data_IF_811422858016
#
_entry.id   IF_811422858016
#
_cell.length_a   1.000
_cell.length_b   1.000
_cell.length_c   1.000
_cell.angle_alpha   90.00
_cell.angle_beta   90.00
_cell.angle_gamma   90.00
#
_symmetry.space_group_name_H-M   'P 1'
#
loop_
_entity.id
_entity.type
_entity.pdbx_description
1 polymer ?
#
# COMPACT_ATOMS: atom_id res chain seq x y z
N UNK A 1 -6.79 -10.03 -18.22
CA UNK A 1 -6.10 -9.23 -17.49
C UNK A 1 -5.09 -8.61 -18.78
N UNK A 2 -4.80 -7.66 -19.09
CA UNK A 2 -3.37 -6.84 -20.20
C UNK A 2 -2.58 -6.41 -19.17
N UNK A 3 -1.22 -7.31 -19.48
CA UNK A 3 -0.18 -6.67 -18.64
C UNK A 3 0.73 -5.94 -19.65
N UNK A 4 1.06 -4.59 -19.57
CA UNK A 4 2.10 -3.91 -20.76
C UNK A 4 3.32 -3.89 -19.98
N UNK A 5 4.47 -4.13 -20.44
CA UNK A 5 6.05 -4.18 -19.85
C UNK A 5 6.72 -3.63 -20.71
N UNK A 6 7.83 -2.88 -20.31
CA UNK A 6 9.16 -2.47 -21.02
C UNK A 6 10.38 -2.83 -21.41
N UNK A 7 10.10 -4.50 -20.66
CA UNK A 7 10.83 -5.56 -20.74
C UNK A 7 10.87 -6.21 -22.25
N UNK A 8 11.74 -6.11 -23.13
CA UNK A 8 12.09 -6.80 -24.44
C UNK A 8 11.78 -8.08 -24.65
N UNK A 9 11.27 -8.61 -25.90
CA UNK A 9 11.14 -10.48 -26.05
C UNK A 9 12.52 -11.14 -25.98
N UNK A 10 12.47 -11.89 -25.10
CA UNK A 10 13.19 -13.16 -24.44
C UNK A 10 13.86 -12.66 -23.39
N UNK A 11 13.32 -11.63 -22.57
CA UNK A 11 13.45 -11.55 -21.42
C UNK A 11 12.44 -11.93 -19.96
N UNK A 12 13.13 -12.09 -19.14
CA UNK A 12 11.63 -13.22 -18.02
C UNK A 12 10.87 -12.28 -17.31
N UNK A 13 9.31 -12.91 -17.64
CA UNK A 13 8.85 -12.23 -17.00
C UNK A 13 7.73 -12.97 -15.25
N UNK A 14 8.52 -12.53 -14.66
CA UNK A 14 7.89 -13.47 -13.14
C UNK A 14 6.52 -12.88 -12.66
N UNK A 15 5.64 -14.01 -12.73
CA UNK A 15 4.59 -13.88 -11.88
C UNK A 15 3.68 -14.53 -11.57
N UNK A 16 3.28 -14.33 -10.37
CA UNK A 16 1.97 -15.75 -9.65
C UNK A 16 0.77 -15.03 -10.00
N UNK A 17 -0.12 -16.20 -10.68
CA UNK A 17 -1.86 -16.18 -10.40
C UNK A 17 -1.84 -16.98 -9.79
N UNK A 18 -3.49 -16.81 -8.95
CA UNK A 18 -3.91 -18.29 -7.81
C UNK A 18 -5.52 -17.87 -8.72
N UNK A 19 -6.23 -18.95 -8.74
CA UNK A 19 -7.46 -18.53 -8.99
C UNK A 19 -8.35 -19.70 -8.40
N UNK A 20 -9.48 -19.36 -7.84
CA UNK A 20 -10.36 -20.83 -7.48
C UNK A 20 -10.60 -21.92 -8.00
N UNK A 21 -9.89 -23.11 -7.31
CA UNK A 21 -9.87 -24.57 -8.14
C UNK A 21 -10.76 -24.89 -8.81
N UNK A 22 -12.17 -24.78 -9.27
CA UNK A 22 -12.72 -25.08 -10.03
C UNK A 22 -12.38 -24.08 -11.66
N UNK A 23 -11.71 -22.99 -11.38
CA UNK A 23 -11.47 -21.83 -12.73
C UNK A 23 -10.15 -22.23 -13.19
N UNK A 24 -9.06 -22.81 -12.58
CA UNK A 24 -7.87 -23.10 -12.93
C UNK A 24 -7.76 -23.58 -14.09
N UNK A 25 -8.14 -24.77 -14.72
CA UNK A 25 -8.10 -25.24 -15.68
C UNK A 25 -8.53 -23.81 -16.61
N UNK A 26 -9.05 -23.34 -16.58
CA UNK A 26 -9.25 -22.31 -17.89
C UNK A 26 -8.21 -21.09 -17.87
N UNK A 27 -7.21 -21.03 -16.81
CA UNK A 27 -6.13 -19.81 -16.78
C UNK A 27 -4.93 -20.35 -17.22
N UNK A 28 -5.16 -19.21 -18.25
CA UNK A 28 -3.46 -19.31 -19.40
C UNK A 28 -2.86 -18.29 -19.84
N UNK A 29 -1.80 -18.04 -19.76
CA UNK A 29 -1.13 -16.57 -20.37
C UNK A 29 -0.52 -16.12 -21.70
N UNK A 30 -1.19 -15.83 -22.67
CA UNK A 30 -1.18 -15.53 -23.65
C UNK A 30 0.08 -14.46 -24.10
N UNK A 31 1.43 -15.00 -23.95
CA UNK A 31 3.00 -14.12 -23.93
C UNK A 31 3.16 -13.95 -25.27
N UNK A 32 2.59 -14.20 -26.52
CA UNK A 32 3.17 -13.76 -27.37
C UNK A 32 1.86 -12.74 -28.30
N UNK A 33 0.67 -12.60 -27.15
CA UNK A 33 -0.08 -12.32 -27.75
C UNK A 33 -0.86 -12.30 -29.40
N UNK A 34 -1.52 -13.44 -29.22
CA UNK A 34 -2.14 -13.96 -30.74
C UNK A 34 -3.05 -14.81 -30.19
N UNK A 35 -3.71 -14.69 -28.89
CA UNK A 35 -4.72 -14.98 -28.49
C UNK A 35 -4.94 -16.48 -29.19
N UNK A 36 -4.04 -17.23 -29.03
CA UNK A 36 -4.32 -18.69 -29.08
C UNK A 36 -3.75 -19.10 -27.89
N UNK A 37 -3.79 -20.37 -27.17
CA UNK A 37 -3.07 -21.07 -26.01
C UNK A 37 -1.78 -21.87 -26.96
N UNK A 38 -0.39 -21.56 -26.55
CA UNK A 38 0.50 -22.81 -26.56
C UNK A 38 1.20 -23.59 -25.05
N UNK A 39 1.29 -25.10 -25.56
CA UNK A 39 1.47 -25.46 -24.36
C UNK A 39 3.00 -24.51 -23.02
N UNK A 40 3.66 -23.44 -23.44
CA UNK A 40 4.47 -22.76 -22.78
C UNK A 40 3.65 -21.85 -21.83
N UNK A 41 2.38 -21.33 -22.41
CA UNK A 41 1.53 -20.28 -21.95
C UNK A 41 0.29 -21.20 -21.16
N UNK A 42 0.57 -22.43 -21.04
CA UNK A 42 0.13 -23.30 -19.47
C UNK A 42 0.58 -22.60 -18.10
N UNK A 43 -0.69 -22.32 -17.23
CA UNK A 43 -0.22 -22.11 -15.54
C UNK A 43 -0.13 -23.36 -15.22
N UNK A 44 0.95 -23.76 -14.84
CA UNK A 44 1.81 -24.63 -14.27
C UNK A 44 1.38 -24.60 -12.35
N UNK A 45 1.51 -24.04 -12.10
CA UNK A 45 1.54 -23.28 -10.31
C UNK A 45 0.75 -22.75 -10.19
N UNK A 46 -0.10 -22.69 -8.87
CA UNK A 46 -0.88 -21.36 -8.48
C UNK A 46 -0.72 -20.77 -7.30
N UNK A 47 0.71 -21.27 -7.13
CA UNK A 47 1.10 -21.00 -5.51
C UNK A 47 2.57 -20.39 -5.66
N UNK A 48 3.52 -20.73 -6.51
CA UNK A 48 4.55 -20.08 -6.78
C UNK A 48 4.60 -18.95 -7.77
N UNK A 49 5.89 -18.05 -7.50
CA UNK A 49 5.87 -17.05 -8.91
C UNK A 49 6.40 -18.69 -10.39
N UNK A 50 6.35 -18.05 -10.93
CA UNK A 50 6.41 -18.50 -12.28
C UNK A 50 7.37 -17.57 -12.84
N UNK A 51 8.21 -18.33 -13.76
CA UNK A 51 9.25 -17.52 -15.09
C UNK A 51 8.52 -17.79 -16.16
N UNK A 52 8.05 -17.09 -16.84
CA UNK A 52 8.14 -16.71 -18.27
C UNK A 52 8.73 -16.13 -19.34
N UNK A 53 9.16 -16.47 -20.40
CA UNK A 53 9.85 -15.84 -21.55
C UNK A 53 9.02 -15.05 -22.68
N UNK A 54 9.13 -13.62 -22.14
CA UNK A 54 8.30 -13.20 -23.04
C UNK A 54 8.67 -13.76 -24.43
N UNK A 55 7.72 -13.53 -24.89
CA UNK A 55 7.45 -13.14 -27.03
C UNK A 55 7.37 -11.95 -27.42
N UNK A 56 6.29 -11.20 -26.31
CA UNK A 56 5.93 -10.09 -26.90
C UNK A 56 5.97 -9.05 -25.24
N UNK A 57 5.83 -7.66 -25.68
CA UNK A 57 5.83 -6.68 -25.05
C UNK A 57 4.35 -6.62 -23.99
N UNK A 58 2.78 -7.32 -24.86
CA UNK A 58 1.66 -7.06 -24.01
C UNK A 58 1.37 -8.35 -23.86
N UNK A 59 0.68 -8.98 -22.91
CA UNK A 59 0.81 -10.34 -22.42
C UNK A 59 -0.71 -10.43 -21.99
N UNK A 60 -1.71 -11.74 -22.09
CA UNK A 60 -2.74 -11.81 -21.76
C UNK A 60 -2.81 -13.01 -20.66
N UNK A 61 -3.20 -12.27 -19.53
CA UNK A 61 -3.86 -14.03 -18.80
C UNK A 61 -5.42 -13.62 -19.29
N UNK A 62 -5.55 -14.90 -19.21
CA UNK A 62 -7.03 -15.28 -19.21
C UNK A 62 -7.14 -16.41 -18.32
N UNK A 63 -8.63 -16.33 -17.97
CA UNK A 63 -9.56 -17.19 -16.96
C UNK A 63 -9.85 -16.10 -15.53
N UNK A 64 -10.63 -17.12 -14.64
CA UNK A 64 -10.49 -16.26 -13.48
C UNK A 64 -10.23 -16.32 -12.50
N UNK A 65 -9.51 -15.44 -12.73
CA UNK A 65 -7.91 -15.02 -11.41
C UNK A 65 -8.45 -14.04 -10.46
N UNK A 66 -7.94 -14.69 -8.86
CA UNK A 66 -8.25 -14.23 -8.45
C UNK A 66 -7.40 -13.53 -7.47
N UNK A 67 -6.07 -14.26 -7.99
CA UNK A 67 -4.78 -13.35 -7.11
C UNK A 67 -3.88 -12.92 -8.17
N UNK A 68 -3.55 -12.18 -8.16
CA UNK A 68 -2.02 -11.67 -9.33
C UNK A 68 -1.10 -10.85 -8.53
N UNK A 69 0.38 -11.27 -8.56
CA UNK A 69 1.70 -10.70 -8.56
C UNK A 69 2.45 -10.85 -9.50
N UNK A 70 2.58 -9.26 -10.05
CA UNK A 70 3.41 -9.14 -10.90
C UNK A 70 4.79 -7.73 -10.22
N UNK A 71 5.34 -8.18 -9.22
CA UNK A 71 5.99 -7.43 -9.11
C UNK A 71 7.63 -6.59 -9.46
N UNK A 72 8.07 -5.52 -9.57
CA UNK A 72 9.71 -5.49 -10.47
C UNK A 72 9.43 -5.75 -11.86
N UNK A 73 7.94 -6.02 -12.74
CA UNK A 73 8.04 -6.17 -14.02
C UNK A 73 8.22 -5.33 -15.27
N UNK A 74 8.71 -4.11 -15.03
CA UNK A 74 8.51 -3.09 -15.43
C UNK A 74 7.84 -2.53 -16.40
N UNK A 75 6.10 -3.15 -15.59
CA UNK A 75 5.19 -2.99 -16.21
C UNK A 75 4.65 -1.41 -16.60
N UNK A 76 4.10 -0.80 -17.63
CA UNK A 76 3.85 0.54 -18.17
C UNK A 76 2.56 0.80 -18.01
N UNK A 77 1.75 -0.47 -18.23
CA UNK A 77 0.64 -0.67 -18.15
C UNK A 77 -0.23 -1.99 -17.59
N UNK A 78 -1.33 -1.67 -16.70
CA UNK A 78 -1.75 -2.81 -16.15
C UNK A 78 -3.64 -2.68 -16.27
N UNK A 79 -4.17 -3.52 -17.15
CA UNK A 79 -5.96 -3.60 -16.37
C UNK A 79 -6.52 -4.60 -16.42
N UNK A 80 -6.90 -4.72 -15.16
CA UNK A 80 -7.21 -5.64 -14.61
C UNK A 80 -9.32 -5.64 -14.47
N UNK A 81 -9.79 -4.91 -15.62
CA UNK A 81 -10.93 -4.56 -15.82
C UNK A 81 -12.21 -6.01 -15.55
N UNK A 82 -11.18 -7.11 -16.68
CA UNK A 82 -11.97 -8.09 -16.69
C UNK A 82 -11.69 -9.16 -15.97
N UNK A 83 -11.40 -8.80 -14.89
CA UNK A 83 -11.52 -9.59 -13.82
C UNK A 83 -11.82 -9.66 -11.94
N UNK A 84 -13.40 -9.15 -12.41
CA UNK A 84 -14.02 -9.24 -11.07
C UNK A 84 -14.08 -10.09 -9.88
N UNK A 85 -13.43 -11.72 -10.21
CA UNK A 85 -13.21 -11.99 -9.34
C UNK A 85 -12.10 -11.73 -8.31
N UNK A 86 -10.74 -11.08 -9.13
CA UNK A 86 -10.00 -10.63 -7.97
C UNK A 86 -9.77 -10.45 -6.31
N UNK A 87 -9.33 -10.68 -5.68
CA UNK A 87 -9.04 -10.28 -4.26
C UNK A 87 -7.93 -9.97 -3.90
N UNK A 88 -6.71 -10.32 -4.47
CA UNK A 88 -5.58 -9.59 -4.35
C UNK A 88 -4.70 -9.55 -5.51
N UNK A 89 -3.93 -7.67 -5.69
CA UNK A 89 -3.14 -7.73 -6.73
C UNK A 89 -1.93 -7.09 -5.96
N UNK A 90 -0.67 -7.57 -6.28
CA UNK A 90 0.57 -7.26 -5.87
C UNK A 90 1.21 -6.53 -7.07
N UNK A 91 1.14 -5.53 -7.53
CA UNK A 91 1.44 -4.63 -8.78
C UNK A 91 2.28 -3.92 -8.06
N UNK A 92 3.04 -3.60 -7.50
CA UNK A 92 4.46 -2.82 -7.01
C UNK A 92 5.13 -2.72 -7.62
N UNK A 93 6.60 -2.03 -7.46
CA UNK A 93 8.11 -1.95 -8.27
C UNK A 93 7.56 -2.27 -9.77
N UNK A 94 7.06 -1.17 -10.00
CA UNK A 94 6.59 -0.56 -12.07
C UNK A 94 6.60 0.77 -12.13
N UNK A 95 6.77 0.85 -13.35
CA UNK A 95 6.44 1.88 -14.12
C UNK A 95 4.97 2.66 -14.32
N UNK A 96 3.76 1.86 -13.53
CA UNK A 96 2.37 2.43 -13.93
C UNK A 96 1.80 3.94 -13.18
N UNK A 97 1.74 4.57 -14.82
CA UNK A 97 1.41 5.79 -14.53
C UNK A 97 -0.60 6.32 -14.26
N UNK A 98 -1.17 4.73 -14.28
CA UNK A 98 -2.60 4.76 -14.03
C UNK A 98 -2.76 3.49 -12.89
N UNK A 99 -3.78 3.67 -12.52
CA UNK A 99 -4.41 1.90 -12.19
C UNK A 99 -5.76 2.10 -11.77
N UNK A 100 -6.56 1.38 -12.86
CA UNK A 100 -8.03 1.23 -12.45
C UNK A 100 -8.43 0.14 -12.21
N UNK A 101 -8.91 0.06 -10.52
CA UNK A 101 -9.36 -1.22 -9.94
C UNK A 101 -11.00 -0.99 -9.99
N UNK A 102 -11.49 0.16 -10.22
CA UNK A 102 -13.26 -0.05 -10.23
C UNK A 102 -14.03 -0.95 -10.64
N UNK A 103 -13.57 -2.10 -11.37
CA UNK A 103 -14.51 -3.66 -11.82
C UNK A 103 -13.74 -4.75 -11.06
N UNK A 104 -12.87 -4.37 -9.41
CA UNK A 104 -12.51 -5.37 -8.95
C UNK A 104 -13.40 -5.26 -7.48
N UNK A 105 -14.58 -5.60 -7.36
CA UNK A 105 -15.49 -5.53 -6.16
C UNK A 105 -14.99 -6.59 -4.69
N UNK A 106 -14.49 -7.30 -5.33
CA UNK A 106 -13.58 -7.97 -4.12
C UNK A 106 -12.31 -7.95 -4.10
N UNK A 107 -12.01 -7.30 -4.36
CA UNK A 107 -10.32 -6.86 -3.45
C UNK A 107 -10.22 -6.44 -2.08
N UNK A 108 -9.32 -7.26 -1.65
CA UNK A 108 -9.05 -7.16 -0.13
C UNK A 108 -7.73 -6.42 -0.26
N UNK A 109 -6.81 -6.98 -0.97
CA UNK A 109 -5.63 -6.51 -0.85
C UNK A 109 -5.24 -6.13 -1.93
N UNK A 110 -4.70 -4.80 -1.91
CA UNK A 110 -4.00 -3.55 -2.98
C UNK A 110 -2.64 -3.17 -2.65
N UNK A 111 -1.65 -4.09 -3.30
CA UNK A 111 -0.32 -3.09 -3.34
C UNK A 111 0.09 -2.66 -4.40
N UNK A 112 0.33 -1.36 -4.54
CA UNK A 112 1.00 -0.61 -5.62
C UNK A 112 1.85 -0.07 -5.56
N UNK A 113 2.53 -0.17 -4.53
CA UNK A 113 3.68 0.80 -4.09
C UNK A 113 4.49 0.88 -4.85
N UNK A 114 5.43 1.91 -4.75
CA UNK A 114 6.92 2.09 -6.23
C UNK A 114 6.66 2.06 -7.31
N UNK A 115 5.73 3.39 -7.76
CA UNK A 115 5.09 3.44 -9.41
C UNK A 115 4.80 4.56 -9.44
N UNK A 116 4.18 5.41 -10.61
CA UNK A 116 4.27 6.61 -10.81
C UNK A 116 2.87 7.02 -10.80
N UNK A 117 1.82 6.76 -9.87
CA UNK A 117 0.61 7.11 -9.49
C UNK A 117 0.19 8.41 -9.35
N UNK A 118 -0.14 9.07 -9.96
CA UNK A 118 -0.84 10.52 -9.71
C UNK A 118 -1.96 10.69 -9.28
N UNK A 119 -2.98 9.22 -9.40
CA UNK A 119 -3.93 9.23 -8.91
C UNK A 119 -4.34 7.83 -8.66
N UNK A 120 -5.40 7.80 -7.26
CA UNK A 120 -5.56 6.07 -7.24
C UNK A 120 -7.12 6.33 -7.04
N UNK A 121 -8.09 5.33 -7.18
CA UNK A 121 -9.47 5.54 -6.86
C UNK A 121 -9.96 4.20 -6.28
N UNK A 122 -10.13 4.22 -5.20
CA UNK A 122 -10.48 3.06 -4.88
C UNK A 122 -12.11 2.66 -3.77
N UNK A 123 -12.77 3.73 -4.19
CA UNK A 123 -14.70 3.97 -3.93
C UNK A 123 -15.26 2.50 -4.40
N UNK A 124 -14.76 2.11 -5.21
CA UNK A 124 -15.78 0.79 -5.72
C UNK A 124 -14.94 -0.89 -5.35
N UNK A 125 -14.27 -0.57 -4.25
CA UNK A 125 -13.55 -1.49 -3.51
C UNK A 125 -13.72 -1.50 -2.04
N UNK A 126 -15.02 -1.80 -1.64
CA UNK A 126 -15.66 -1.66 -0.14
C UNK A 126 -15.17 -3.09 0.73
N UNK A 127 -14.43 -3.90 0.15
CA UNK A 127 -13.72 -4.98 1.13
C UNK A 127 -12.43 -4.45 1.41
N UNK A 128 -11.94 -4.09 0.88
CA UNK A 128 -10.65 -3.29 1.55
C UNK A 128 -10.24 -3.85 2.71
N UNK A 129 -8.77 -4.37 2.89
CA UNK A 129 -8.64 -4.28 4.03
C UNK A 129 -7.29 -4.10 4.43
N UNK A 130 -6.21 -3.99 3.24
CA UNK A 130 -4.74 -3.59 3.47
C UNK A 130 -4.79 -2.91 1.98
N UNK A 131 -4.32 -1.60 1.86
CA UNK A 131 -3.71 -0.72 1.02
C UNK A 131 -2.49 -0.21 0.94
N UNK A 132 -1.15 -0.67 0.11
CA UNK A 132 -0.24 -0.40 -0.26
C UNK A 132 0.08 0.52 -1.14
N UNK A 133 0.14 2.15 -0.94
CA UNK A 133 0.55 2.54 -2.16
C UNK A 133 1.36 4.08 -2.28
N UNK A 134 2.46 3.19 -1.35
CA UNK A 134 3.52 4.19 -0.68
C UNK A 134 4.76 4.40 -2.28
N UNK A 135 5.62 5.36 -2.22
CA UNK A 135 6.47 6.04 -2.96
C UNK A 135 5.53 5.93 -4.55
N UNK A 136 4.71 6.60 -4.75
CA UNK A 136 3.98 7.27 -6.03
C UNK A 136 3.66 8.71 -5.70
N UNK A 137 2.76 9.91 -6.49
CA UNK A 137 2.49 10.61 -6.77
C UNK A 137 1.85 11.72 -6.45
N UNK A 138 0.66 10.29 -5.51
CA UNK A 138 -0.29 10.63 -4.97
C UNK A 138 -0.53 12.60 -4.36
N UNK A 139 -1.07 13.03 -4.93
CA UNK A 139 -1.31 14.25 -4.14
C UNK A 139 -3.13 14.37 -3.54
N UNK A 140 -3.38 13.68 -3.69
CA UNK A 140 -4.85 13.83 -2.86
C UNK A 140 -5.34 11.79 -2.92
N UNK A 141 -5.96 11.68 -1.67
CA UNK A 141 -6.39 9.85 -1.80
C UNK A 141 -7.57 9.74 -0.79
N UNK A 142 -8.48 9.04 -1.74
CA UNK A 142 -9.89 9.08 -0.27
C UNK A 142 -9.89 7.56 -0.08
N UNK A 143 -9.98 7.45 0.89
CA UNK A 143 -10.59 6.12 2.00
C UNK A 143 -11.71 5.90 2.35
N UNK A 144 -12.69 7.04 1.99
CA UNK A 144 -14.06 7.03 2.85
C UNK A 144 -15.03 5.94 2.41
N UNK A 145 -14.94 5.14 1.90
CA UNK A 145 -15.81 4.12 1.19
C UNK A 145 -15.03 2.34 1.80
N UNK A 146 -13.60 2.56 2.30
CA UNK A 146 -13.05 1.35 2.63
C UNK A 146 -12.98 1.46 4.03
N UNK A 147 -14.68 0.94 4.64
CA UNK A 147 -14.44 1.39 6.21
C UNK A 147 -14.17 -0.19 7.03
N UNK A 148 -13.79 -0.88 6.45
CA UNK A 148 -12.60 -2.43 6.62
C UNK A 148 -11.23 -1.77 6.43
N UNK A 149 -10.68 -1.11 6.23
CA UNK A 149 -9.62 -1.09 5.99
C UNK A 149 -8.63 -1.12 7.41
N UNK A 150 -7.65 -2.08 7.80
CA UNK A 150 -6.93 -2.37 8.79
C UNK A 150 -5.34 -2.32 9.00
N UNK A 151 -5.20 -1.96 7.71
CA UNK A 151 -3.31 -1.31 7.50
C UNK A 151 -3.46 -0.06 5.90
N UNK A 152 -3.41 0.65 6.25
CA UNK A 152 -3.24 1.85 5.23
C UNK A 152 -1.70 2.55 4.87
N UNK A 153 -0.87 1.82 3.90
CA UNK A 153 -0.13 2.82 3.73
C UNK A 153 0.37 3.71 2.46
N UNK A 154 0.47 5.05 2.53
CA UNK A 154 0.67 6.02 1.75
C UNK A 154 2.41 7.22 1.82
N UNK A 155 2.64 6.16 2.76
CA UNK A 155 3.96 7.04 2.66
C UNK A 155 5.03 7.44 1.02
N UNK A 156 5.67 8.50 0.92
CA UNK A 156 6.04 8.79 0.00
C UNK A 156 5.59 9.33 -1.19
N UNK A 157 4.77 10.27 -0.56
CA UNK A 157 3.84 10.54 -1.42
C UNK A 157 3.78 12.52 -1.37
N UNK A 158 2.79 13.05 -1.99
CA UNK A 158 2.42 14.36 -2.53
C UNK A 158 1.19 14.61 -1.43
N UNK A 159 0.63 14.36 -0.53
CA UNK A 159 -0.25 14.55 -0.35
C UNK A 159 0.18 15.53 0.90
N UNK A 160 -1.16 16.67 1.03
CA UNK A 160 -1.52 18.02 1.79
C UNK A 160 -2.33 17.53 2.96
N UNK A 161 -3.14 16.52 2.89
CA UNK A 161 -4.37 16.36 3.82
C UNK A 161 -4.13 14.39 3.40
N UNK A 162 -5.00 14.19 4.90
CA UNK A 162 -5.67 12.35 4.52
C UNK A 162 -6.71 12.98 5.26
N UNK A 163 -7.56 12.00 5.17
CA UNK A 163 -9.11 11.91 6.44
C UNK A 163 -8.66 10.27 6.41
N UNK A 164 -8.83 10.18 7.42
CA UNK A 164 -9.12 8.21 7.96
C UNK A 164 -10.17 8.22 9.02
N UNK A 165 -11.01 9.23 9.28
CA UNK A 165 -12.89 9.49 10.08
C UNK A 165 -13.58 8.21 9.65
N UNK A 166 -13.37 7.62 8.68
CA UNK A 166 -14.06 6.45 8.00
C UNK A 166 -13.61 5.47 8.16
N UNK A 167 -12.50 4.90 8.61
CA UNK A 167 -11.56 3.59 8.80
C UNK A 167 -11.71 3.68 10.21
N UNK A 168 -12.54 3.19 10.89
CA UNK A 168 -12.54 3.05 12.32
C UNK A 168 -11.95 2.22 13.26
N UNK A 169 -11.62 1.04 12.03
CA UNK A 169 -10.55 -0.34 12.71
C UNK A 169 -9.48 -0.51 11.79
N UNK A 170 -9.01 0.84 11.88
CA UNK A 170 -7.67 1.05 10.99
C UNK A 170 -6.51 0.81 12.39
N UNK A 171 -5.99 -0.26 11.93
CA UNK A 171 -4.57 -0.27 13.09
C UNK A 171 -3.27 -0.51 13.34
N UNK A 172 -2.92 -0.31 11.74
CA UNK A 172 -1.67 0.33 11.07
C UNK A 172 -1.86 1.20 10.26
N UNK A 173 -0.97 2.32 10.13
CA UNK A 173 -0.99 3.69 9.20
C UNK A 173 0.04 4.32 9.12
N UNK A 174 0.67 4.30 7.98
CA UNK A 174 2.07 4.98 7.34
C UNK A 174 1.51 6.26 6.39
N UNK A 175 1.31 7.12 6.77
CA UNK A 175 0.96 8.49 6.10
C UNK A 175 2.69 9.63 6.16
N UNK A 176 3.64 8.50 6.29
CA UNK A 176 5.02 9.45 6.47
C UNK A 176 5.75 10.10 4.97
N UNK A 177 6.25 11.08 4.80
CA UNK A 177 6.98 11.42 3.97
C UNK A 177 5.89 11.97 2.67
N UNK A 178 4.92 13.21 3.85
CA UNK A 178 4.14 13.64 3.02
C UNK A 178 4.31 15.26 3.32
N UNK A 179 3.20 15.89 3.01
CA UNK A 179 3.24 17.38 3.19
C UNK A 179 2.19 17.93 4.24
N UNK A 180 1.86 16.93 5.08
CA UNK A 180 0.69 16.90 6.38
C UNK A 180 1.23 18.24 7.10
N UNK A 181 -0.03 18.93 7.48
CA UNK A 181 0.30 19.76 8.00
C UNK A 181 -0.53 19.45 9.85
N UNK A 182 -1.86 18.56 9.09
CA UNK A 182 -2.47 18.25 10.43
C UNK A 182 -2.56 16.38 9.85
N UNK A 183 -2.89 16.08 11.28
CA UNK A 183 -3.11 14.47 11.29
C UNK A 183 -4.00 14.06 12.24
N UNK A 184 -5.63 14.16 11.98
CA UNK A 184 -6.84 13.64 13.03
C UNK A 184 -6.26 12.15 12.79
N UNK A 185 -6.23 11.74 13.99
CA UNK A 185 -6.47 10.15 14.23
C UNK A 185 -7.76 10.03 15.40
N UNK A 186 -8.74 10.99 15.43
CA UNK A 186 -9.22 10.94 16.79
C UNK A 186 -10.43 9.46 16.61
N UNK A 187 -10.25 9.46 15.52
CA UNK A 187 -11.74 8.59 15.24
C UNK A 187 -11.02 6.84 14.82
N UNK A 188 -9.75 6.47 15.02
CA UNK A 188 -8.94 5.11 14.63
C UNK A 188 -8.77 4.69 16.21
N UNK A 189 -9.57 4.12 17.02
CA UNK A 189 -9.66 3.78 18.51
C UNK A 189 -8.73 2.76 18.23
N UNK A 190 -8.35 1.56 17.04
CA UNK A 190 -7.93 0.32 16.83
C UNK A 190 -6.64 0.52 16.53
N UNK A 191 -6.22 1.39 16.21
CA UNK A 191 -4.79 2.15 16.05
C UNK A 191 -3.66 1.54 17.00
N UNK A 192 -2.14 1.04 15.98
CA UNK A 192 -1.31 0.21 16.84
C UNK A 192 -0.18 0.83 16.48
N UNK A 193 -0.05 1.29 15.17
CA UNK A 193 1.12 1.84 14.30
C UNK A 193 0.99 3.09 13.92
N UNK A 194 1.78 3.80 14.12
CA UNK A 194 1.13 5.27 13.43
C UNK A 194 2.89 5.58 12.88
N UNK A 195 2.89 5.82 11.81
CA UNK A 195 4.13 6.74 10.97
C UNK A 195 4.08 7.70 10.20
N UNK A 196 3.91 8.72 10.82
CA UNK A 196 4.23 10.73 10.50
C UNK A 196 4.94 11.12 10.28
N UNK A 197 6.64 10.36 9.95
CA UNK A 197 7.13 11.46 10.08
C UNK A 197 7.53 11.80 8.80
N UNK A 198 8.43 13.14 8.44
CA UNK A 198 8.98 13.90 7.48
C UNK A 198 7.41 14.26 6.73
N UNK A 199 6.84 15.00 7.22
CA UNK A 199 5.61 16.15 7.46
C UNK A 199 5.96 17.60 7.70
N UNK A 200 4.42 17.95 8.11
CA UNK A 200 4.74 19.83 8.15
C UNK A 200 3.98 19.54 9.41
N UNK A 201 3.94 19.00 10.44
CA UNK A 201 2.78 18.85 11.66
C UNK A 201 3.35 19.88 12.90
N UNK A 202 2.84 20.95 12.97
CA UNK A 202 3.76 21.62 13.72
C UNK A 202 2.56 22.13 15.27
N UNK A 203 3.11 22.56 16.25
CA UNK A 203 2.74 23.07 17.75
C UNK A 203 1.35 22.20 17.97
N UNK A 204 0.33 23.39 17.75
CA UNK A 204 -1.43 22.40 18.71
C UNK A 204 -1.27 21.34 17.40
N UNK A 205 -1.46 21.44 16.57
CA UNK A 205 -1.29 20.23 15.49
C UNK A 205 -0.77 18.82 16.10
N UNK A 206 0.74 19.41 16.33
CA UNK A 206 1.54 18.38 16.81
C UNK A 206 0.71 17.77 18.41
N UNK A 207 0.50 18.92 19.41
CA UNK A 207 -0.25 18.19 20.40
C UNK A 207 -1.40 17.73 20.24
N UNK A 208 -2.37 17.86 19.19
CA UNK A 208 -3.62 16.97 18.89
C UNK A 208 -3.23 15.68 18.67
N UNK A 209 -2.68 15.67 17.41
CA UNK A 209 -2.38 14.18 17.16
C UNK A 209 -2.07 13.36 18.50
N UNK A 210 -0.43 14.24 19.12
CA UNK A 210 -0.15 12.96 20.05
C UNK A 210 -1.60 12.47 21.53
N UNK A 211 -2.50 13.93 21.43
CA UNK A 211 -3.53 13.73 22.95
C UNK A 211 -4.68 12.78 21.91
N UNK A 212 -4.44 12.57 20.57
CA UNK A 212 -5.87 11.53 19.81
C UNK A 212 -5.20 10.43 19.70
N UNK A 213 -4.11 9.74 20.16
CA UNK A 213 -3.78 8.34 20.34
C UNK A 213 -5.05 7.66 21.56
N UNK A 214 -5.10 6.79 20.46
CA UNK A 214 -6.25 5.79 21.75
C UNK A 214 -5.21 4.91 22.84
N UNK A 215 -6.01 4.77 23.93
CA UNK A 215 -5.59 4.04 25.31
C UNK A 215 -5.46 2.40 24.44
N UNK A 216 -4.13 2.05 24.59
CA UNK A 216 -3.81 0.47 24.35
C UNK A 216 -4.38 -0.34 25.97
N UNK A 217 -4.82 -1.03 25.77
CA UNK A 217 -5.73 -1.31 26.91
C UNK A 217 -5.10 -3.47 26.20
N UNK A 218 -5.12 -4.11 27.38
CA UNK A 218 -4.43 -5.55 26.93
C UNK A 218 -3.90 -5.91 26.73
N UNK A 219 -2.45 -5.55 26.62
CA UNK A 219 -1.02 -6.08 26.47
C UNK A 219 0.01 -4.81 27.09
N UNK A 220 0.28 -4.77 28.26
CA UNK A 220 1.55 -3.97 28.55
C UNK A 220 3.00 -4.61 28.00
N UNK A 221 2.54 -5.52 27.54
CA UNK A 221 4.53 -6.22 27.11
C UNK A 221 3.90 -6.02 25.96
N UNK A 222 2.83 -5.33 24.80
CA UNK A 222 2.57 -5.05 23.40
C UNK A 222 2.56 -2.99 23.16
N UNK A 223 3.25 -2.38 23.41
CA UNK A 223 2.94 -0.98 23.46
C UNK A 223 2.56 -0.22 21.81
N UNK A 224 1.52 0.38 21.88
CA UNK A 224 1.42 0.64 20.23
C UNK A 224 2.89 1.98 20.31
N UNK A 225 3.28 2.02 18.60
CA UNK A 225 4.58 2.93 18.33
C UNK A 225 3.85 3.84 16.77
N UNK A 226 4.39 5.19 17.42
CA UNK A 226 4.22 6.29 17.08
C UNK A 226 5.36 6.26 16.12
N UNK A 227 5.94 6.94 15.14
CA UNK A 227 7.32 7.60 13.98
C UNK A 227 6.53 9.07 13.88
N UNK A 228 6.88 9.57 14.03
CA UNK A 228 7.04 11.43 14.62
C UNK A 228 7.67 12.18 13.55
N UNK A 229 9.16 11.83 13.64
CA UNK A 229 10.03 12.86 13.39
C UNK A 229 11.68 11.85 12.84
N UNK A 230 12.14 11.88 11.66
CA UNK A 230 13.15 11.41 10.47
C UNK A 230 14.21 12.29 10.93
N UNK A 231 15.41 11.11 11.28
CA UNK A 231 16.97 12.03 11.75
C UNK A 231 17.61 11.81 10.52
N UNK A 232 18.72 12.65 9.57
CA UNK A 232 19.28 11.65 8.64
C UNK A 232 20.75 11.10 9.70
N UNK A 233 21.85 10.95 9.02
CA UNK A 233 23.06 9.96 9.11
C UNK A 233 23.66 10.73 10.20
N UNK A 234 23.81 12.24 10.14
CA UNK A 234 24.36 13.17 11.16
C UNK A 234 23.51 13.39 12.05
N UNK A 235 22.42 12.93 12.55
CA UNK A 235 21.48 13.65 13.30
C UNK A 235 20.56 14.76 13.26
N UNK A 236 20.83 15.20 12.28
CA UNK A 236 20.42 16.75 12.03
C UNK A 236 18.68 16.32 11.43
N UNK A 237 17.54 17.14 11.99
CA UNK A 237 16.02 16.99 11.13
C UNK A 237 15.86 16.83 9.64
N UNK A 238 15.74 16.33 8.91
CA UNK A 238 15.10 15.73 7.98
C UNK A 238 13.61 16.09 7.98
N UNK A 239 13.08 17.37 8.20
CA UNK A 239 11.95 17.03 9.01
C UNK A 239 10.96 18.24 9.06
N UNK A 240 9.83 18.31 8.64
CA UNK A 240 8.87 19.59 8.86
C UNK A 240 7.98 19.77 9.88
N UNK A 241 8.29 17.78 10.55
CA UNK A 241 6.99 18.14 11.91
C UNK A 241 8.14 18.56 12.97
N UNK A 242 7.45 18.89 14.34
CA UNK A 242 7.97 19.73 15.41
C UNK A 242 8.21 18.27 15.81
N UNK A 243 9.27 18.25 17.01
CA UNK A 243 9.55 17.48 17.94
C UNK A 243 8.61 17.57 18.96
N UNK A 244 7.89 16.37 19.34
CA UNK A 244 7.62 16.00 21.02
C UNK A 244 8.26 16.87 21.79
N UNK A 245 7.32 17.79 22.89
CA UNK A 245 8.14 18.00 23.98
C UNK A 245 7.67 16.43 25.07
N UNK A 246 9.00 16.75 26.01
CA UNK A 246 8.53 15.86 26.79
C UNK A 246 7.63 15.81 27.63
N UNK A 247 6.75 16.77 28.24
CA UNK A 247 5.19 16.42 28.48
C UNK A 247 4.29 15.66 27.45
N UNK A 248 4.81 16.20 25.91
CA UNK A 248 3.67 15.15 25.49
C UNK A 248 4.20 14.22 25.42
N UNK A 249 5.48 13.31 25.37
CA UNK A 249 5.98 11.81 25.22
C UNK A 249 5.37 11.37 26.59
N UNK A 250 5.26 12.05 28.18
CA UNK A 250 4.69 11.14 28.87
C UNK A 250 3.27 11.28 28.69
N UNK A 251 2.28 12.19 28.31
CA UNK A 251 1.19 11.78 27.91
C UNK A 251 0.79 10.81 27.12
N UNK A 252 1.26 10.25 26.21
CA UNK A 252 1.50 9.52 25.21
C UNK A 252 2.18 8.18 25.71
N UNK A 253 3.07 8.06 26.87
CA UNK A 253 3.21 6.79 27.48
C UNK A 253 1.75 6.68 28.34
N UNK A 254 1.79 7.51 29.18
CA UNK A 254 0.40 7.20 29.97
C UNK A 254 -0.65 6.46 28.88
N UNK A 255 -0.77 6.62 28.22
CA UNK A 255 -1.54 5.63 26.91
C UNK A 255 -1.45 4.06 26.56
N UNK A 256 -0.01 3.62 27.11
CA UNK A 256 0.71 2.67 26.78
C UNK A 256 1.30 2.48 25.09
N UNK A 257 2.11 4.01 24.66
CA UNK A 257 2.24 4.20 23.42
C UNK A 257 3.94 4.64 23.70
N UNK A 258 5.14 3.84 22.65
CA UNK A 258 6.43 4.16 22.50
C UNK A 258 6.26 5.28 21.51
N UNK A 259 6.85 6.42 21.73
CA UNK A 259 6.96 7.81 20.57
C UNK A 259 8.57 7.44 20.09
N UNK A 260 8.94 7.75 19.13
CA UNK A 260 9.97 7.10 18.37
C UNK A 260 10.31 7.74 17.00
N UNK A 261 11.63 7.50 16.45
CA UNK A 261 12.28 8.44 15.55
C UNK A 261 12.39 7.57 14.62
N UNK A 262 12.83 7.84 12.68
CA UNK A 262 13.63 6.70 12.26
C UNK A 262 14.87 7.63 12.14
N UNK A 263 15.63 6.52 12.20
CA UNK A 263 17.14 6.80 11.60
C UNK A 263 18.14 5.77 11.03
N UNK A 264 18.37 6.25 10.09
CA UNK A 264 19.01 4.98 9.01
C UNK A 264 18.39 3.77 8.71
N UNK A 265 16.80 4.07 8.72
CA UNK A 265 16.15 2.95 8.47
C UNK A 265 15.32 2.09 9.53
N UNK A 266 15.92 2.63 10.82
CA UNK A 266 15.88 2.15 12.33
C UNK A 266 14.94 2.72 12.77
N UNK A 267 13.65 2.62 13.57
CA UNK A 267 12.79 2.61 14.33
C UNK A 267 13.32 2.73 15.73
N UNK A 268 13.48 4.09 16.51
CA UNK A 268 14.37 3.97 17.99
C UNK A 268 13.02 4.83 18.65
N UNK A 269 13.26 4.68 20.09
CA UNK A 269 12.36 5.30 21.09
C UNK A 269 12.79 6.79 21.36
N UNK A 270 12.60 7.58 21.56
CA UNK A 270 12.73 9.21 22.00
C UNK A 270 12.17 9.29 23.68
#
# INVERSE_FOLDING_TARGET
>A
MVLKTAKEKGEVLEIRTDAKIPNRPNVWIDLNNDGEQQPEEKVTSFTEIIEYTLQSQTVVIYGEVSQLQCLGEKLTALDVSKNPALVILLCGINQLKGLNVSNNPLLYYLSCGRNQLSRLDVSKNPNLQILNCNDNQLTAMDVSKNSHLTWFECSKNQLTTIDVSKNPILSRFDCSENQLKVLDISRNAELRYVSCHTNYIKGANMNSLLMALPKVVNNANNPGEIAVISLDVEGKAKEGNDMPTQAQIRAVKNKNWKVGRIKNRLWKEI
#
